data_IF_068224604814
#
_entry.id   IF_068224604814
#
_cell.length_a   1.000
_cell.length_b   1.000
_cell.length_c   1.000
_cell.angle_alpha   90.00
_cell.angle_beta   90.00
_cell.angle_gamma   90.00
#
_symmetry.space_group_name_H-M   'P 1'
#
loop_
_entity.id
_entity.type
_entity.pdbx_description
1 polymer ?
#
# COMPACT_ATOMS: atom_id res chain seq x y z
N UNK A 1 17.34 -9.17 1.40
CA UNK A 1 16.19 -8.80 2.00
C UNK A 1 15.70 -7.55 2.41
N UNK A 2 13.96 -7.08 1.73
CA UNK A 2 13.67 -5.86 1.86
C UNK A 2 12.88 -5.48 3.12
N UNK A 3 13.41 -4.59 3.70
CA UNK A 3 12.63 -4.28 4.95
C UNK A 3 11.56 -3.83 5.05
N UNK A 4 10.11 -4.36 6.10
CA UNK A 4 9.00 -3.99 5.76
C UNK A 4 8.99 -2.32 6.29
N UNK A 5 8.46 -1.44 5.99
CA UNK A 5 8.72 0.01 7.11
C UNK A 5 7.22 0.30 7.36
N UNK A 6 6.51 0.47 6.54
CA UNK A 6 4.97 0.74 6.82
C UNK A 6 3.91 -0.17 6.28
N UNK A 7 2.82 -0.51 7.04
CA UNK A 7 1.45 -1.12 6.83
C UNK A 7 0.25 -0.52 7.30
N UNK A 8 -0.74 -0.40 6.38
CA UNK A 8 -1.94 0.20 6.91
C UNK A 8 -3.11 -0.40 6.25
N UNK A 9 -4.11 -0.85 7.03
CA UNK A 9 -5.36 -1.34 6.09
C UNK A 9 -6.26 -0.56 5.99
N UNK A 10 -7.05 -0.57 4.63
CA UNK A 10 -7.86 0.23 4.02
C UNK A 10 -9.32 0.65 5.05
N UNK A 11 -9.85 1.31 5.36
CA UNK A 11 -10.84 1.86 5.95
C UNK A 11 -12.00 1.34 6.04
N UNK A 12 -12.51 0.36 5.17
CA UNK A 12 -13.40 -0.35 5.01
C UNK A 12 -12.24 -2.07 5.57
N UNK A 13 -11.21 -2.11 5.72
CA UNK A 13 -10.62 -3.46 6.16
C UNK A 13 -10.55 -4.30 4.86
N UNK A 14 -10.74 -4.33 3.99
CA UNK A 14 -10.73 -5.07 2.85
C UNK A 14 -9.20 -5.52 2.04
N UNK A 15 -8.27 -3.94 2.21
CA UNK A 15 -7.34 -3.97 1.98
C UNK A 15 -6.67 -3.73 2.69
N UNK A 16 -5.09 -4.29 2.78
CA UNK A 16 -3.38 -4.38 3.10
C UNK A 16 -2.52 -3.43 2.26
N UNK A 17 -2.19 -2.18 2.75
CA UNK A 17 -0.92 -1.69 1.95
C UNK A 17 0.24 -2.07 2.29
N UNK A 18 1.45 -2.21 2.12
CA UNK A 18 2.51 -2.63 2.99
C UNK A 18 3.65 -2.07 1.98
N UNK A 19 4.38 -1.28 2.42
CA UNK A 19 5.48 -0.42 1.81
C UNK A 19 6.84 -1.02 2.18
N UNK A 20 7.72 -1.05 1.55
CA UNK A 20 9.42 -0.90 1.74
C UNK A 20 10.37 -0.47 0.97
N UNK A 21 11.72 -0.33 1.69
CA UNK A 21 12.95 0.03 1.77
C UNK A 21 12.96 0.18 -0.09
N UNK A 22 12.61 -0.82 -0.80
CA UNK A 22 13.28 -0.88 -1.82
C UNK A 22 11.80 0.13 -3.24
N UNK A 23 10.91 1.27 -2.08
CA UNK A 23 10.00 1.41 -3.13
C UNK A 23 8.96 0.76 -3.35
N UNK A 24 9.07 -0.64 -3.37
CA UNK A 24 7.74 -1.11 -3.54
C UNK A 24 6.58 -1.31 -2.50
N UNK A 25 5.53 -1.04 -3.17
CA UNK A 25 4.08 -1.04 -2.44
C UNK A 25 3.40 -2.73 -2.45
N UNK A 26 2.85 -2.84 -2.18
CA UNK A 26 1.99 -4.49 -2.59
C UNK A 26 1.13 -4.22 -1.46
N UNK A 27 0.28 -3.91 -2.16
CA UNK A 27 -1.60 -4.09 -1.96
C UNK A 27 -2.35 -5.49 -1.53
N UNK A 28 -2.78 -6.03 -0.58
CA UNK A 28 -3.33 -7.05 -0.48
C UNK A 28 -4.63 -6.96 -0.04
N UNK A 29 -5.69 -8.02 -0.64
CA UNK A 29 -7.01 -8.24 -0.26
C UNK A 29 -7.16 -9.44 0.77
N UNK A 30 -8.10 -9.02 1.47
CA UNK A 30 -8.55 -10.21 2.18
C UNK A 30 -9.53 -10.54 1.84
N UNK A 31 -9.23 -12.41 1.57
CA UNK A 31 -10.26 -13.49 1.25
C UNK A 31 -10.60 -13.77 2.14
N UNK A 32 -12.15 -14.04 2.45
CA UNK A 32 -13.10 -14.99 3.28
C UNK A 32 -12.50 -14.50 4.52
N UNK A 33 -12.12 -13.41 4.94
CA UNK A 33 -11.60 -12.65 6.27
C UNK A 33 -10.71 -13.75 6.86
N UNK A 34 -9.92 -13.99 6.24
CA UNK A 34 -8.77 -15.71 6.85
C UNK A 34 -7.97 -15.13 5.45
N UNK A 35 -7.61 -15.02 4.47
CA UNK A 35 -6.17 -15.03 3.82
C UNK A 35 -5.81 -13.65 3.26
N UNK A 36 -4.79 -13.17 2.92
CA UNK A 36 -4.10 -12.21 2.41
C UNK A 36 -3.57 -12.47 1.03
N UNK A 37 -4.70 -11.99 0.04
CA UNK A 37 -4.10 -12.20 -1.47
C UNK A 37 -3.17 -10.74 -2.01
N UNK A 38 -2.40 -11.08 -2.17
CA UNK A 38 -1.41 -9.90 -3.04
C UNK A 38 -2.60 -9.77 -4.26
N UNK A 39 -2.83 -8.91 -4.41
CA UNK A 39 -3.75 -7.85 -6.05
C UNK A 39 -3.03 -6.89 -7.06
N UNK A 40 -2.23 -6.07 -5.94
CA UNK A 40 -1.62 -5.60 -6.88
C UNK A 40 0.04 -5.34 -6.36
N UNK A 41 1.03 -5.00 -7.00
CA UNK A 41 2.35 -3.88 -6.55
C UNK A 41 2.98 -2.88 -7.67
N UNK A 42 2.91 -2.00 -6.90
CA UNK A 42 3.68 -0.77 -7.16
C UNK A 42 4.72 -0.36 -7.14
N UNK A 43 5.82 0.24 -7.76
CA UNK A 43 6.99 0.68 -7.63
C UNK A 43 7.29 2.52 -7.62
N UNK A 44 7.44 3.15 -5.95
CA UNK A 44 7.45 4.50 -6.28
C UNK A 44 9.11 5.29 -5.88
N UNK A 45 9.91 4.27 -7.18
CA UNK A 45 11.26 4.79 -7.31
C UNK A 45 12.19 4.90 -5.92
N UNK A 46 11.86 4.99 -5.00
CA UNK A 46 12.67 5.32 -4.04
C UNK A 46 11.75 4.40 -2.63
N UNK A 47 12.48 4.35 -1.63
CA UNK A 47 11.80 4.13 -0.32
C UNK A 47 10.85 4.44 0.39
N UNK A 48 10.13 3.78 0.59
CA UNK A 48 8.52 3.82 1.32
C UNK A 48 8.96 4.61 2.83
N UNK A 49 8.30 5.77 2.95
CA UNK A 49 8.45 5.93 4.06
C UNK A 49 6.80 6.51 4.95
N UNK A 50 5.66 6.70 4.32
CA UNK A 50 4.68 6.81 4.79
C UNK A 50 3.54 6.42 4.05
N UNK A 51 2.41 5.58 4.50
CA UNK A 51 1.26 5.12 3.80
C UNK A 51 -0.03 5.74 4.20
N UNK A 52 -0.86 6.01 3.67
CA UNK A 52 -2.47 6.26 4.15
C UNK A 52 -3.38 6.04 3.59
N UNK A 53 -4.21 5.39 3.67
CA UNK A 53 -5.47 5.36 2.89
C UNK A 53 -6.26 6.53 2.95
N UNK A 54 -7.37 6.92 1.97
CA UNK A 54 -7.93 7.94 1.56
C UNK A 54 -9.36 7.56 2.79
N UNK A 55 -9.85 8.02 3.87
CA UNK A 55 -11.01 7.41 4.96
C UNK A 55 -11.93 7.29 4.22
N UNK A 56 -12.37 7.88 3.00
CA UNK A 56 -13.83 7.82 2.06
C UNK A 56 -13.89 7.00 0.90
N UNK A 57 -12.47 7.04 0.45
CA UNK A 57 -12.27 6.40 -0.63
C UNK A 57 -11.52 4.86 -0.87
N UNK A 58 -11.64 4.02 -0.44
CA UNK A 58 -11.46 2.73 0.39
C UNK A 58 -10.32 2.03 -1.07
N UNK A 59 -10.27 2.48 -1.89
CA UNK A 59 -9.67 1.77 -3.10
C UNK A 59 -8.56 2.91 -3.74
N UNK A 60 -8.07 4.41 -2.98
CA UNK A 60 -7.05 5.13 -2.77
C UNK A 60 -6.14 5.37 -1.89
N UNK A 61 -5.05 4.79 -2.29
CA UNK A 61 -3.65 5.25 -1.19
C UNK A 61 -2.87 6.20 -1.28
N UNK A 62 -2.67 7.10 -0.73
CA UNK A 62 -1.25 8.12 -0.96
C UNK A 62 0.10 7.42 0.18
N UNK A 63 1.06 7.35 -0.82
CA UNK A 63 2.30 7.04 -0.36
C UNK A 63 3.90 8.12 -0.34
N UNK A 64 3.94 8.49 0.67
CA UNK A 64 5.25 8.84 0.40
C UNK A 64 6.77 8.37 0.76
N UNK A 65 7.44 8.70 -0.80
CA UNK A 65 8.49 7.81 -0.86
C UNK A 65 9.72 8.83 -0.48
N UNK A 66 11.13 8.37 -0.30
CA UNK A 66 12.39 9.16 0.13
C UNK A 66 12.90 10.48 -1.03
N UNK A 67 12.55 10.07 -2.37
CA UNK A 67 12.28 10.96 -3.36
C UNK A 67 11.68 11.85 -3.27
N UNK A 68 10.91 12.53 -1.96
CA UNK A 68 10.46 13.64 -2.24
C UNK A 68 8.81 13.78 -2.44
N UNK A 69 8.75 12.76 -3.20
CA UNK A 69 7.45 12.50 -4.02
C UNK A 69 6.28 11.89 -3.39
N UNK A 70 4.96 12.29 -3.23
CA UNK A 70 3.97 11.37 -2.72
C UNK A 70 3.34 11.03 -4.61
N UNK A 71 2.39 9.85 -4.25
CA UNK A 71 2.10 9.19 -5.05
C UNK A 71 0.52 8.76 -4.84
N UNK A 72 -0.23 9.18 -5.60
CA UNK A 72 -1.88 8.55 -5.45
C UNK A 72 -1.67 7.09 -6.10
N UNK A 73 -2.12 6.12 -5.55
CA UNK A 73 -2.47 5.18 -6.26
C UNK A 73 -4.11 4.68 -5.95
N UNK A 74 -5.03 4.23 -7.22
CA UNK A 74 -6.31 3.85 -7.06
C UNK A 74 -6.05 2.00 -7.22
N UNK A 75 -6.43 1.24 -6.33
CA UNK A 75 -6.26 0.25 -6.56
C UNK A 75 -7.50 -0.33 -7.40
N UNK A 76 -7.02 -1.13 -8.38
CA UNK A 76 -7.56 -1.72 -9.37
C UNK A 76 -7.79 -3.46 -9.20
N UNK A 77 -9.07 -3.78 -9.45
CA UNK A 77 -8.82 -5.53 -9.50
C UNK A 77 -8.87 -6.46 -10.76
#
# INVERSE_FOLDING_TARGET
>A
GNSVHTLKLSPDGEHLAIGNDQGRLEIRLLDDGRTWNTIGVYLTGAAIRAVTWHPVMSRTVFVGSANGFIHRITVVI
#
